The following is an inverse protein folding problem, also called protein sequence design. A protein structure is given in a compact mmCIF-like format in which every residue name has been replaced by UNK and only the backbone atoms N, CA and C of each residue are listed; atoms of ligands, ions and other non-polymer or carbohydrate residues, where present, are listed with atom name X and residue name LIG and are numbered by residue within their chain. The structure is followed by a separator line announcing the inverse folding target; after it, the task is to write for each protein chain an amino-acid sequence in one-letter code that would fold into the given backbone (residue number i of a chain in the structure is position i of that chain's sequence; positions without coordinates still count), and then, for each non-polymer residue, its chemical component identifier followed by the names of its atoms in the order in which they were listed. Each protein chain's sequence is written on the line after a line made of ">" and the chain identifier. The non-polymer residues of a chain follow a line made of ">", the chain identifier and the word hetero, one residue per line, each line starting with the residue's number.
data_IF_609040061479
#
_entry.id   IF_609040061479
#
_cell.length_a   1.000
_cell.length_b   1.000
_cell.length_c   1.000
_cell.angle_alpha   90.00
_cell.angle_beta   90.00
_cell.angle_gamma   90.00
#
_symmetry.space_group_name_H-M   'P 1'
#
loop_
_entity.id
_entity.type
_entity.pdbx_description
1 polymer ?
#
# COMPACT_ATOMS: atom_id res chain seq x y z
N UNK A 1 10.34 -10.70 -7.25
CA UNK A 1 8.79 -11.09 -6.90
C UNK A 1 8.25 -9.57 -6.70
N UNK A 2 6.79 -9.56 -7.14
CA UNK A 2 6.12 -8.24 -7.02
C UNK A 2 5.56 -8.00 -5.22
N UNK A 3 5.70 -6.99 -4.42
CA UNK A 3 5.50 -6.57 -3.20
C UNK A 3 4.37 -5.17 -3.65
N UNK A 4 3.69 -5.17 -2.80
CA UNK A 4 2.11 -4.37 -2.64
C UNK A 4 2.82 -4.40 -0.95
N UNK A 5 2.87 -2.51 -1.10
CA UNK A 5 3.36 -2.22 0.47
C UNK A 5 1.74 -1.84 1.09
N UNK A 6 1.66 -2.29 2.56
CA UNK A 6 -0.02 -1.62 2.89
C UNK A 6 0.52 -0.92 4.17
N UNK A 7 -0.47 -0.30 4.49
CA UNK A 7 0.11 0.18 5.95
C UNK A 7 -1.12 1.65 6.49
N UNK A 8 -1.00 2.16 6.76
CA UNK A 8 -1.76 3.59 7.01
C UNK A 8 -1.46 4.65 7.04
N UNK A 9 -2.63 5.51 6.20
CA UNK A 9 -1.91 6.84 5.15
C UNK A 9 -2.56 7.97 5.83
N UNK A 10 -4.27 7.27 6.81
CA UNK A 10 -4.65 8.52 6.98
C UNK A 10 -4.85 9.19 8.41
N UNK A 11 -4.48 10.53 8.42
CA UNK A 11 -4.18 11.33 9.35
C UNK A 11 -2.70 11.64 9.55
N UNK A 12 -1.99 10.33 8.73
CA UNK A 12 -0.87 10.96 9.02
C UNK A 12 0.00 10.93 7.43
N UNK A 13 -0.72 11.64 6.33
CA UNK A 13 0.15 11.58 5.22
C UNK A 13 1.31 12.09 5.29
N UNK A 14 2.30 12.80 5.15
CA UNK A 14 3.43 12.90 5.32
C UNK A 14 4.28 12.09 5.66
N UNK A 15 4.00 11.42 7.48
CA UNK A 15 4.84 10.45 7.56
C UNK A 15 4.60 9.51 6.71
N UNK A 16 3.21 8.93 6.37
CA UNK A 16 2.92 7.56 5.52
C UNK A 16 3.86 7.39 4.13
N UNK A 17 4.32 8.79 3.68
CA UNK A 17 4.97 9.23 2.18
C UNK A 17 6.32 8.60 2.57
N UNK A 18 6.54 8.78 3.61
CA UNK A 18 8.42 8.71 4.17
C UNK A 18 8.40 7.07 3.98
N UNK A 19 7.88 6.91 5.25
CA UNK A 19 7.49 5.13 5.68
C UNK A 19 7.39 4.59 4.45
N UNK A 20 6.47 4.68 3.79
CA UNK A 20 6.30 3.83 2.72
C UNK A 20 7.67 3.89 0.88
N UNK A 21 8.06 5.11 1.47
CA UNK A 21 8.89 5.43 0.60
C UNK A 21 10.55 4.69 0.88
N UNK A 22 10.70 4.42 1.91
CA UNK A 22 11.80 3.78 2.75
C UNK A 22 11.23 2.55 2.48
N UNK A 23 10.00 2.13 2.73
CA UNK A 23 9.91 0.28 2.90
C UNK A 23 10.47 0.15 0.95
N UNK A 24 9.97 0.96 0.46
CA UNK A 24 9.92 0.89 -1.32
C UNK A 24 11.72 0.34 -1.27
N UNK A 25 12.26 1.69 -1.36
CA UNK A 25 13.86 1.56 -0.95
C UNK A 25 14.21 0.07 -0.67
N UNK A 26 13.83 0.01 0.34
CA UNK A 26 14.91 -1.52 1.23
C UNK A 26 14.28 -2.55 0.27
N UNK A 27 13.43 -2.68 -0.45
CA UNK A 27 13.00 -4.02 -1.16
C UNK A 27 13.70 -3.82 -2.44
N UNK A 28 13.33 -3.19 -2.74
CA UNK A 28 13.95 -2.58 -3.70
C UNK A 28 15.78 -3.19 -4.67
N UNK A 29 16.12 -2.57 -2.86
CA UNK A 29 17.57 -2.79 -2.68
C UNK A 29 18.05 -4.81 -2.70
N UNK A 30 16.52 -5.11 -2.23
CA UNK A 30 16.78 -6.83 -2.32
C UNK A 30 16.55 -7.57 -3.57
N UNK A 31 16.22 -6.71 -4.71
CA UNK A 31 15.81 -7.19 -5.85
C UNK A 31 14.23 -7.32 -6.33
N UNK A 32 13.57 -7.00 -5.28
CA UNK A 32 11.73 -6.97 -5.58
C UNK A 32 11.63 -5.69 -6.57
N UNK A 33 10.76 -6.04 -7.42
CA UNK A 33 9.36 -4.95 -7.79
C UNK A 33 8.75 -4.57 -7.02
N UNK A 34 8.18 -3.60 -6.75
CA UNK A 34 7.20 -2.91 -5.42
C UNK A 34 5.98 -1.85 -6.01
N UNK A 35 5.60 -2.34 -5.31
CA UNK A 35 4.25 -1.78 -5.77
C UNK A 35 3.42 -0.69 -4.58
N UNK A 36 3.88 0.65 -4.31
CA UNK A 36 3.97 1.22 -3.54
C UNK A 36 2.56 2.77 -3.95
N UNK A 37 1.70 2.13 -2.71
CA UNK A 37 0.26 2.84 -3.27
C UNK A 37 0.15 4.64 -3.41
N UNK A 38 0.72 5.04 -2.72
CA UNK A 38 1.28 6.34 -2.20
C UNK A 38 2.06 7.13 -4.23
N UNK A 39 2.25 6.05 -4.79
CA UNK A 39 2.21 6.73 -5.93
C UNK A 39 1.80 6.49 -6.93
N UNK A 40 0.50 5.86 -6.66
CA UNK A 40 -0.62 5.62 -7.64
C UNK A 40 -1.11 7.21 -7.88
N UNK A 41 -1.35 6.89 -9.02
CA UNK A 41 -2.31 8.22 -9.44
C UNK A 41 -3.68 8.21 -9.34
N UNK A 42 -3.98 9.18 -8.40
CA UNK A 42 -5.68 8.66 -8.23
C UNK A 42 -6.06 9.91 -8.54
N UNK A 43 -6.62 9.96 -10.12
CA UNK A 43 -7.22 11.08 -10.79
C UNK A 43 -8.62 11.09 -11.07
N UNK A 44 -9.51 10.49 -10.20
CA UNK A 44 -10.69 10.40 -9.88
C UNK A 44 -11.00 11.55 -8.65
N UNK A 45 -12.44 11.19 -8.54
CA UNK A 45 -12.97 11.55 -7.57
C UNK A 45 -12.14 12.28 -5.95
N UNK A 46 -11.39 11.65 -5.27
CA UNK A 46 -10.96 11.84 -4.22
C UNK A 46 -11.20 10.98 -3.10
N UNK A 47 -12.38 10.12 -3.38
CA UNK A 47 -12.69 9.58 -2.35
C UNK A 47 -12.47 8.56 -1.79
N UNK A 48 -12.65 7.86 -0.85
CA UNK A 48 -12.02 7.09 0.20
C UNK A 48 -11.89 5.71 -0.51
N UNK A 49 -13.04 5.46 -0.75
CA UNK A 49 -13.73 4.45 -1.79
C UNK A 49 -13.13 4.22 -3.45
N UNK A 50 -12.33 5.01 -4.34
CA UNK A 50 -11.79 5.45 -5.13
C UNK A 50 -10.35 5.13 -5.14
N UNK A 51 -10.03 5.62 -3.54
CA UNK A 51 -8.60 5.31 -3.55
C UNK A 51 -8.33 3.66 -3.22
N UNK A 52 -9.23 3.63 -2.14
CA UNK A 52 -9.51 1.56 -2.11
C UNK A 52 -9.22 0.88 -3.60
N UNK A 53 -10.58 1.78 -4.56
CA UNK A 53 -10.40 0.53 -5.58
C UNK A 53 -9.19 0.47 -6.54
N UNK A 54 -8.73 1.50 -6.34
CA UNK A 54 -6.85 2.06 -7.01
C UNK A 54 -6.15 1.01 -6.56
N UNK A 55 -6.28 0.97 -4.99
CA UNK A 55 -5.05 0.62 -4.51
C UNK A 55 -5.37 -1.09 -4.12
N UNK A 56 -6.45 -1.64 -4.35
CA UNK A 56 -7.05 -2.72 -4.60
C UNK A 56 -6.73 -3.68 -6.15
N UNK A 57 -6.91 -2.95 -6.78
CA UNK A 57 -6.34 -3.52 -8.39
C UNK A 57 -4.88 -3.15 -8.23
N UNK A 58 -4.08 -2.44 -7.86
CA UNK A 58 -2.84 -2.61 -7.90
C UNK A 58 -2.16 -3.98 -7.10
N UNK A 59 -2.72 -4.15 -5.74
CA UNK A 59 -2.34 -4.76 -5.03
C UNK A 59 -2.89 -6.30 -5.47
N UNK A 60 -3.78 -6.47 -6.49
CA UNK A 60 -3.84 -7.87 -7.52
C UNK A 60 -2.89 -8.30 -7.73
N UNK A 61 -1.96 -7.16 -8.49
CA UNK A 61 -0.39 -7.74 -9.13
C UNK A 61 0.09 -8.36 -8.29
N UNK A 62 -0.18 -8.23 -7.42
CA UNK A 62 1.22 -8.47 -6.12
C UNK A 62 1.60 -10.00 -5.78
N UNK A 63 2.56 -10.70 -5.77
CA UNK A 63 2.87 -11.97 -5.27
C UNK A 63 2.33 -12.04 -4.00
N UNK A 64 2.33 -10.53 -2.84
CA UNK A 64 2.67 -10.25 -1.87
C UNK A 64 2.49 -8.99 -1.01
N UNK A 65 2.27 -8.98 -0.18
CA UNK A 65 2.28 -7.90 0.47
C UNK A 65 3.37 -7.80 1.66
N UNK A 66 3.85 -6.30 2.28
CA UNK A 66 5.14 -5.98 3.15
C UNK A 66 3.88 -5.33 3.80
N UNK A 67 4.06 -5.71 5.34
CA UNK A 67 2.88 -4.68 6.05
C UNK A 67 3.65 -4.06 7.33
N UNK A 68 3.52 -2.69 6.86
CA UNK A 68 4.16 -1.45 7.86
C UNK A 68 3.72 -1.76 9.31
N UNK A 69 4.48 -1.35 10.17
CA UNK A 69 4.51 -1.68 11.60
C UNK A 69 3.16 -1.48 12.53
N UNK A 70 1.98 0.07 11.53
CA UNK A 70 0.95 0.26 12.05
C UNK A 70 -0.17 0.03 10.97
N UNK A 71 0.21 -1.11 10.16
CA UNK A 71 -1.20 -1.32 9.14
C UNK A 71 -2.89 -1.65 10.03
N UNK A 72 -2.13 -2.42 11.22
CA UNK A 72 -3.38 -2.53 11.98
C UNK A 72 -4.37 -1.45 12.17
N UNK A 73 -3.56 -0.12 12.37
CA UNK A 73 -4.44 0.83 12.65
C UNK A 73 -5.21 1.25 11.41
N UNK A 74 -4.97 0.64 10.62
CA UNK A 74 -5.31 1.65 8.98
C UNK A 74 -6.56 0.41 8.39
N UNK A 75 -7.84 0.96 8.73
CA UNK A 75 -8.99 0.07 7.97
C UNK A 75 -9.10 -0.24 6.70
N UNK A 76 -8.45 0.53 5.78
CA UNK A 76 -8.08 0.24 3.94
C UNK A 76 -6.89 -1.09 4.53
N UNK A 77 -5.90 -1.00 5.20
CA UNK A 77 -4.87 -1.66 5.24
C UNK A 77 -5.40 -3.25 5.31
N UNK A 78 -6.05 -3.10 6.52
CA UNK A 78 -6.77 -4.53 7.10
C UNK A 78 -7.98 -5.20 6.10
N UNK A 79 -8.58 -4.34 5.43
CA UNK A 79 -9.15 -4.95 4.20
C UNK A 79 -8.27 -5.36 3.23
N UNK A 80 -7.53 -4.97 3.03
CA UNK A 80 -6.62 -5.04 2.06
C UNK A 80 -5.68 -7.14 2.66
N UNK A 81 -5.05 -6.60 3.76
CA UNK A 81 -4.97 -7.92 4.41
C UNK A 81 -5.56 -8.96 4.74
N UNK A 82 -7.21 -8.95 4.92
CA UNK A 82 -8.17 -10.02 4.66
C UNK A 82 -8.34 -10.40 3.56
N UNK A 83 -8.11 -9.33 1.96
CA UNK A 83 -8.35 -10.40 0.50
C UNK A 83 -7.40 -10.49 0.17
N UNK A 84 -6.08 -10.52 0.55
CA UNK A 84 -5.32 -11.40 0.61
C UNK A 84 -4.85 -12.92 0.88
N UNK A 85 -5.96 -12.85 2.10
CA UNK A 85 -5.85 -14.23 3.00
C UNK A 85 -6.85 -14.95 2.09
N UNK A 86 -7.73 -14.50 0.92
CA UNK A 86 -8.93 -15.44 0.65
C UNK A 86 -8.36 -15.68 -0.89
#
# INVERSE_FOLDING_TARGET
>A
MTIYIAGKVSGMETEAELAFKLAEKELNLQGHDVINPMELEHDHDKTWQSYMRECISAMMKADTLYLLSNWRESKGARIEVQLAHN
#
